data_IF_931382908846
#
_entry.id   IF_931382908846
#
_cell.length_a   1.000
_cell.length_b   1.000
_cell.length_c   1.000
_cell.angle_alpha   90.00
_cell.angle_beta   90.00
_cell.angle_gamma   90.00
#
_symmetry.space_group_name_H-M   'P 1'
#
loop_
_entity.id
_entity.type
_entity.pdbx_description
1 polymer ?
#
# COMPACT_ATOMS: atom_id res chain seq x y z
N UNK A 1 -21.90 -24.83 -24.00
CA UNK A 1 -21.65 -23.73 -23.61
C UNK A 1 -22.41 -23.24 -22.59
N UNK A 2 -21.94 -22.70 -21.30
CA UNK A 2 -22.03 -22.92 -20.09
C UNK A 2 -23.12 -21.21 -19.74
N UNK A 3 -23.97 -21.18 -18.83
CA UNK A 3 -24.79 -20.79 -18.86
C UNK A 3 -24.74 -19.84 -17.49
N UNK A 4 -24.71 -18.93 -17.59
CA UNK A 4 -24.49 -17.41 -16.75
C UNK A 4 -25.00 -17.39 -14.67
N UNK A 5 -26.12 -18.58 -14.60
CA UNK A 5 -26.18 -18.80 -13.47
C UNK A 5 -25.17 -19.53 -11.96
N UNK A 6 -24.15 -20.22 -13.29
CA UNK A 6 -23.44 -20.87 -12.03
C UNK A 6 -21.86 -19.93 -11.65
N UNK A 7 -21.95 -18.62 -11.41
CA UNK A 7 -20.63 -18.26 -11.32
C UNK A 7 -20.28 -17.48 -10.62
N UNK A 8 -21.12 -17.34 -9.60
CA UNK A 8 -20.73 -16.39 -8.47
C UNK A 8 -19.84 -16.28 -7.42
N UNK A 9 -19.02 -17.60 -7.23
CA UNK A 9 -17.61 -17.79 -6.32
C UNK A 9 -16.85 -18.99 -7.03
N UNK A 10 -15.55 -18.80 -7.76
CA UNK A 10 -14.78 -19.82 -7.92
C UNK A 10 -14.75 -21.16 -9.22
N UNK A 11 -14.14 -21.53 -9.97
CA UNK A 11 -14.33 -21.85 -11.31
C UNK A 11 -13.25 -23.27 -11.34
N UNK A 12 -14.65 -24.34 -10.52
CA UNK A 12 -14.20 -25.80 -10.36
C UNK A 12 -14.94 -26.60 -10.85
N UNK A 13 -14.55 -27.18 -12.02
CA UNK A 13 -15.15 -28.32 -12.35
C UNK A 13 -15.61 -29.77 -12.00
N UNK A 14 -16.91 -30.24 -12.15
CA UNK A 14 -17.68 -31.27 -11.36
C UNK A 14 -16.90 -32.49 -12.50
N UNK A 15 -17.35 -33.56 -11.59
CA UNK A 15 -16.86 -35.07 -11.90
C UNK A 15 -17.49 -35.30 -13.81
N UNK A 16 -18.71 -34.35 -13.97
CA UNK A 16 -19.32 -34.86 -15.21
C UNK A 16 -19.13 -33.48 -16.37
N UNK A 17 -18.08 -32.82 -16.06
CA UNK A 17 -17.31 -32.34 -17.00
C UNK A 17 -18.18 -30.11 -17.26
N UNK A 18 -18.71 -30.04 -16.16
CA UNK A 18 -19.39 -28.63 -16.71
C UNK A 18 -18.61 -27.54 -15.99
N UNK A 19 -18.62 -26.23 -16.05
CA UNK A 19 -17.87 -25.26 -15.53
C UNK A 19 -18.23 -24.03 -14.29
N UNK A 20 -17.37 -23.53 -13.36
CA UNK A 20 -18.29 -23.02 -12.61
C UNK A 20 -17.44 -21.61 -12.27
N UNK A 21 -16.83 -20.57 -13.02
CA UNK A 21 -16.37 -19.60 -12.86
C UNK A 21 -15.47 -19.10 -11.64
N UNK A 22 -14.56 -18.28 -11.21
CA UNK A 22 -13.73 -18.12 -10.38
C UNK A 22 -14.02 -16.16 -10.03
N UNK A 23 -14.15 -15.30 -10.71
CA UNK A 23 -14.65 -14.26 -10.65
C UNK A 23 -16.36 -14.19 -10.16
N UNK A 24 -16.56 -13.22 -9.00
CA UNK A 24 -18.04 -12.78 -8.55
C UNK A 24 -18.49 -12.59 -9.93
N UNK A 25 -20.24 -12.88 -10.11
CA UNK A 25 -20.32 -12.05 -10.99
C UNK A 25 -20.60 -10.83 -11.23
N UNK A 26 -20.53 -10.08 -9.99
CA UNK A 26 -20.49 -8.75 -9.98
C UNK A 26 -19.62 -7.94 -10.69
N UNK A 27 -18.28 -8.71 -10.33
CA UNK A 27 -16.64 -8.42 -11.06
C UNK A 27 -16.94 -8.49 -12.45
N UNK A 28 -17.32 -9.55 -12.59
CA UNK A 28 -17.38 -10.34 -14.28
C UNK A 28 -18.63 -8.93 -14.99
N UNK A 29 -19.54 -8.36 -14.01
CA UNK A 29 -20.75 -7.98 -15.28
C UNK A 29 -20.09 -6.31 -14.76
N UNK A 30 -19.31 -5.78 -13.77
CA UNK A 30 -18.59 -4.63 -13.88
C UNK A 30 -17.59 -4.42 -14.75
N UNK A 31 -16.65 -5.59 -15.05
CA UNK A 31 -15.83 -5.31 -16.04
C UNK A 31 -16.39 -5.43 -17.65
N UNK A 32 -17.24 -6.39 -18.17
CA UNK A 32 -18.16 -6.29 -19.01
C UNK A 32 -18.95 -5.31 -19.50
N UNK A 33 -19.58 -4.42 -18.57
CA UNK A 33 -20.29 -3.22 -18.34
C UNK A 33 -20.07 -1.93 -18.86
N UNK A 34 -18.10 -2.07 -18.07
CA UNK A 34 -17.36 -1.17 -18.53
C UNK A 34 -16.53 -1.36 -20.27
N UNK A 35 -16.31 -2.53 -20.75
CA UNK A 35 -16.12 -2.80 -21.89
C UNK A 35 -17.33 -2.24 -22.83
N UNK A 36 -18.33 -2.05 -22.46
CA UNK A 36 -19.63 -2.33 -23.34
C UNK A 36 -19.99 -0.79 -23.75
N UNK A 37 -19.83 0.12 -22.72
CA UNK A 37 -19.45 1.75 -22.26
C UNK A 37 -18.19 1.96 -23.22
N UNK A 38 -17.29 1.09 -22.90
CA UNK A 38 -15.98 2.18 -24.02
C UNK A 38 -16.26 1.45 -25.01
N UNK A 39 -16.70 0.46 -26.07
CA UNK A 39 -17.06 0.50 -27.40
C UNK A 39 -18.41 1.75 -27.87
N UNK A 40 -18.77 1.30 -26.75
CA UNK A 40 -19.97 2.71 -27.01
C UNK A 40 -19.43 4.40 -27.29
N UNK A 41 -18.61 4.41 -26.40
CA UNK A 41 -17.57 6.11 -26.54
C UNK A 41 -16.54 6.08 -28.27
N UNK A 42 -15.97 4.24 -28.02
CA UNK A 42 -15.45 4.40 -29.43
C UNK A 42 -15.99 4.94 -30.49
N UNK A 43 -16.97 3.80 -30.96
CA UNK A 43 -17.86 3.99 -32.15
C UNK A 43 -18.70 4.58 -32.25
N UNK A 44 -19.02 5.90 -31.22
CA UNK A 44 -20.63 6.68 -31.40
C UNK A 44 -20.02 7.76 -30.37
N UNK A 45 -19.00 8.53 -30.51
CA UNK A 45 -17.84 9.69 -30.17
C UNK A 45 -19.09 11.19 -29.81
N UNK A 46 -19.49 11.40 -28.84
CA UNK A 46 -20.46 12.77 -28.34
C UNK A 46 -21.81 11.98 -28.02
N UNK A 47 -22.55 10.70 -28.25
CA UNK A 47 -23.37 9.79 -27.58
C UNK A 47 -23.32 9.90 -26.45
N UNK A 48 -24.36 10.71 -25.43
CA UNK A 48 -24.67 11.02 -24.22
C UNK A 48 -25.83 9.37 -23.99
N UNK A 49 -25.26 8.46 -23.15
CA UNK A 49 -25.90 8.04 -22.73
C UNK A 49 -26.58 8.46 -21.04
N UNK A 50 -27.57 8.17 -20.83
CA UNK A 50 -28.46 8.23 -19.36
C UNK A 50 -28.09 7.20 -18.49
N UNK A 51 -28.13 7.65 -17.31
CA UNK A 51 -27.78 7.16 -16.17
C UNK A 51 -28.72 5.48 -16.24
N UNK A 52 -30.18 5.86 -16.66
CA UNK A 52 -31.08 4.79 -16.75
C UNK A 52 -30.44 3.68 -18.10
N UNK A 53 -29.76 4.44 -19.30
CA UNK A 53 -29.24 3.88 -20.44
C UNK A 53 -28.06 2.74 -20.21
N UNK A 54 -26.95 3.45 -19.18
CA UNK A 54 -25.76 2.82 -18.10
C UNK A 54 -26.21 1.70 -17.53
N UNK A 55 -26.97 1.74 -16.67
CA UNK A 55 -28.09 0.86 -15.83
C UNK A 55 -28.34 -0.30 -16.88
N UNK A 56 -29.33 0.30 -17.58
CA UNK A 56 -29.68 -1.22 -18.27
C UNK A 56 -28.49 -1.66 -18.86
N UNK A 57 -27.60 -1.45 -19.94
CA UNK A 57 -26.00 -2.20 -20.34
C UNK A 57 -25.84 -3.05 -19.06
N UNK A 58 -25.76 -2.58 -17.19
CA UNK A 58 -25.22 -3.12 -16.50
C UNK A 58 -25.85 -4.34 -15.93
N UNK A 59 -27.70 -4.23 -16.37
CA UNK A 59 -28.04 -5.39 -16.05
C UNK A 59 -28.20 -6.46 -17.03
N UNK A 60 -27.55 -5.93 -18.50
CA UNK A 60 -27.63 -7.08 -19.78
C UNK A 60 -26.42 -7.67 -19.36
N UNK A 61 -24.89 -7.12 -18.98
CA UNK A 61 -24.25 -7.56 -18.38
C UNK A 61 -24.44 -8.56 -17.04
N UNK A 62 -25.33 -8.25 -15.88
CA UNK A 62 -25.12 -9.02 -15.39
C UNK A 62 -26.29 -10.54 -15.26
N UNK A 63 -27.37 -9.94 -15.97
CA UNK A 63 -28.39 -11.25 -15.77
C UNK A 63 -28.52 -12.19 -16.86
N UNK A 64 -28.75 -13.26 -16.46
CA UNK A 64 -28.86 -13.86 -17.95
C UNK A 64 -29.75 -13.58 -19.00
N UNK A 65 -29.73 -13.30 -20.00
CA UNK A 65 -30.79 -13.74 -21.17
C UNK A 65 -31.78 -14.87 -20.87
N UNK A 66 -33.17 -14.86 -20.95
CA UNK A 66 -34.09 -16.33 -20.68
C UNK A 66 -33.35 -17.03 -21.96
N UNK A 67 -34.08 -18.39 -21.71
CA UNK A 67 -33.62 -19.50 -22.62
C UNK A 67 -34.13 -18.99 -23.65
N UNK A 68 -34.86 -18.22 -23.74
CA UNK A 68 -35.70 -17.69 -25.77
C UNK A 68 -34.68 -16.91 -26.08
N UNK A 69 -34.36 -15.80 -25.36
CA UNK A 69 -33.56 -14.95 -25.42
C UNK A 69 -32.08 -15.43 -26.22
N UNK A 70 -31.82 -16.64 -25.22
CA UNK A 70 -30.18 -16.90 -25.64
C UNK A 70 -30.26 -18.04 -26.61
N UNK A 71 -31.81 -18.80 -27.33
CA UNK A 71 -31.53 -19.54 -28.44
C UNK A 71 -31.67 -18.41 -29.55
N UNK A 72 -32.32 -17.28 -29.45
CA UNK A 72 -32.41 -16.04 -30.40
C UNK A 72 -30.72 -15.67 -30.75
N UNK A 73 -30.16 -15.75 -29.49
CA UNK A 73 -28.66 -15.13 -29.92
C UNK A 73 -27.94 -16.14 -30.13
N UNK A 74 -27.67 -17.18 -30.25
CA UNK A 74 -27.17 -18.06 -31.08
C UNK A 74 -27.16 -18.06 -32.23
N UNK A 75 -28.63 -18.55 -32.83
CA UNK A 75 -28.72 -18.88 -33.99
C UNK A 75 -27.97 -18.01 -35.33
N UNK A 76 -27.62 -16.74 -34.06
CA UNK A 76 -27.11 -15.85 -35.54
C UNK A 76 -27.85 -14.79 -36.54
N UNK A 77 -29.45 -14.39 -35.53
CA UNK A 77 -29.65 -13.11 -36.34
C UNK A 77 -29.01 -11.98 -34.93
N UNK A 78 -28.19 -11.13 -35.21
CA UNK A 78 -27.72 -10.40 -34.00
C UNK A 78 -28.37 -9.21 -34.42
N UNK A 79 -29.35 -8.98 -35.32
CA UNK A 79 -30.28 -8.21 -35.84
C UNK A 79 -31.62 -8.29 -35.18
N UNK A 80 -31.77 -9.27 -34.69
CA UNK A 80 -33.19 -9.51 -33.65
C UNK A 80 -33.32 -8.93 -32.54
N UNK A 81 -33.68 -7.44 -32.65
CA UNK A 81 -33.90 -6.68 -31.36
C UNK A 81 -34.88 -7.04 -30.41
N UNK A 82 -35.77 -8.38 -30.80
CA UNK A 82 -36.39 -9.18 -29.76
C UNK A 82 -36.27 -10.17 -28.84
N UNK A 83 -34.68 -9.33 -28.03
CA UNK A 83 -34.52 -10.35 -26.81
C UNK A 83 -35.19 -9.47 -25.43
N UNK A 84 -35.89 -9.91 -24.80
CA UNK A 84 -36.80 -9.32 -23.61
C UNK A 84 -35.64 -8.55 -22.43
N UNK A 85 -34.90 -8.74 -23.14
CA UNK A 85 -33.24 -8.47 -21.85
C UNK A 85 -32.85 -7.13 -22.32
N UNK A 86 -32.76 -7.09 -23.79
CA UNK A 86 -32.45 -5.85 -23.91
C UNK A 86 -33.96 -4.65 -24.21
N UNK A 87 -34.93 -4.73 -24.34
CA UNK A 87 -36.06 -4.22 -24.34
C UNK A 87 -35.95 -2.65 -23.02
N UNK A 88 -36.40 -1.83 -23.50
CA UNK A 88 -36.90 -0.90 -22.36
C UNK A 88 -37.65 -0.61 -21.77
N UNK A 89 -38.34 -0.71 -20.59
CA UNK A 89 -38.96 -0.66 -19.64
C UNK A 89 -39.11 -2.07 -19.31
N UNK A 90 -39.94 -1.94 -18.22
CA UNK A 90 -40.14 -3.20 -17.38
C UNK A 90 -40.04 -3.89 -16.13
N UNK A 91 -38.79 -3.32 -15.65
CA UNK A 91 -38.12 -3.32 -14.46
C UNK A 91 -38.06 -2.02 -14.02
N UNK A 92 -38.52 -2.03 -12.88
CA UNK A 92 -39.16 -1.05 -11.85
C UNK A 92 -39.97 -0.01 -12.15
N UNK A 93 -40.82 -0.24 -13.11
CA UNK A 93 -41.82 1.03 -13.55
C UNK A 93 -41.40 1.89 -14.09
N UNK A 94 -40.02 2.14 -14.44
CA UNK A 94 -39.72 3.19 -15.16
C UNK A 94 -39.71 3.33 -16.47
N UNK A 95 -40.54 4.15 -16.99
CA UNK A 95 -40.80 4.62 -18.60
C UNK A 95 -39.53 5.69 -19.13
N UNK A 96 -38.84 4.87 -20.32
CA UNK A 96 -38.15 5.09 -20.80
C UNK A 96 -38.33 6.84 -21.76
N UNK A 97 -37.83 7.60 -21.77
CA UNK A 97 -37.84 8.77 -22.60
C UNK A 97 -38.03 8.42 -23.80
N UNK A 98 -38.18 9.64 -25.06
CA UNK A 98 -38.28 9.46 -26.23
C UNK A 98 -36.88 9.47 -26.17
N UNK A 99 -36.02 10.37 -26.06
CA UNK A 99 -34.42 10.82 -25.89
C UNK A 99 -33.29 9.37 -25.51
N UNK A 100 -34.17 8.40 -24.63
CA UNK A 100 -33.30 7.41 -24.35
C UNK A 100 -33.95 6.13 -25.29
N UNK A 101 -35.01 6.26 -25.60
CA UNK A 101 -35.67 5.18 -26.73
C UNK A 101 -34.45 5.07 -28.17
N UNK A 102 -34.44 6.74 -28.82
CA UNK A 102 -33.84 7.06 -30.02
C UNK A 102 -31.71 6.86 -30.00
N UNK A 103 -31.49 6.76 -28.88
CA UNK A 103 -30.47 6.67 -27.99
C UNK A 103 -30.03 5.43 -28.27
N UNK A 104 -30.90 4.53 -27.41
CA UNK A 104 -30.59 2.83 -27.56
C UNK A 104 -31.03 2.44 -28.99
N UNK A 105 -31.97 2.53 -29.74
CA UNK A 105 -31.98 2.19 -30.90
C UNK A 105 -30.79 2.74 -31.58
N UNK A 106 -30.18 4.20 -31.59
CA UNK A 106 -28.76 4.26 -32.56
C UNK A 106 -27.76 3.38 -31.79
N UNK A 107 -27.54 2.68 -30.39
CA UNK A 107 -26.88 2.25 -30.01
C UNK A 107 -26.64 0.73 -30.56
N UNK A 108 -27.74 0.07 -30.93
CA UNK A 108 -28.58 -1.27 -31.63
C UNK A 108 -28.30 -0.97 -32.98
N UNK A 109 -28.07 0.15 -33.86
CA UNK A 109 -28.10 -0.28 -35.17
C UNK A 109 -26.81 -0.02 -35.33
N UNK A 110 -25.31 -0.04 -34.70
CA UNK A 110 -23.92 0.17 -34.34
C UNK A 110 -23.68 -1.20 -35.37
N UNK A 111 -23.04 -1.81 -35.73
CA UNK A 111 -22.80 -2.90 -36.21
C UNK A 111 -21.09 -3.36 -35.64
N UNK A 112 -20.35 -2.16 -34.87
CA UNK A 112 -19.36 -2.30 -33.99
C UNK A 112 -19.69 -2.89 -32.82
N UNK A 113 -20.94 -2.40 -31.97
CA UNK A 113 -21.41 -2.06 -30.61
C UNK A 113 -22.50 -3.73 -30.15
N UNK A 114 -23.34 -3.86 -31.22
CA UNK A 114 -24.04 -5.15 -31.38
C UNK A 114 -22.92 -6.80 -31.14
N UNK A 115 -22.17 -6.66 -31.58
CA UNK A 115 -21.51 -8.40 -31.34
C UNK A 115 -20.93 -8.13 -29.93
N UNK A 116 -20.17 -6.82 -29.65
CA UNK A 116 -20.05 -6.81 -27.86
C UNK A 116 -20.88 -7.20 -26.84
N UNK A 117 -21.95 -6.36 -27.05
CA UNK A 117 -23.31 -6.73 -26.54
C UNK A 117 -23.80 -7.99 -26.50
N UNK A 118 -23.85 -8.71 -27.61
CA UNK A 118 -24.35 -10.31 -27.88
C UNK A 118 -23.20 -11.19 -27.00
N UNK A 119 -21.82 -10.77 -26.99
CA UNK A 119 -21.04 -11.68 -26.49
C UNK A 119 -21.02 -11.65 -25.10
N UNK A 120 -21.41 -10.25 -24.45
CA UNK A 120 -21.41 -9.79 -22.90
C UNK A 120 -22.71 -10.16 -22.48
N UNK A 121 -23.63 -10.24 -23.26
CA UNK A 121 -25.25 -10.93 -23.37
C UNK A 121 -25.15 -12.56 -23.29
N UNK A 122 -24.28 -13.02 -23.69
CA UNK A 122 -24.34 -14.65 -23.38
C UNK A 122 -23.07 -14.76 -22.97
N UNK A 123 -21.90 -14.53 -22.92
CA UNK A 123 -20.70 -14.67 -21.69
C UNK A 123 -20.85 -13.58 -20.48
N UNK A 124 -20.00 -14.39 -19.59
CA UNK A 124 -19.30 -13.30 -18.44
C UNK A 124 -18.05 -13.26 -19.50
N UNK A 125 -17.19 -12.13 -18.72
CA UNK A 125 -16.12 -11.70 -19.52
C UNK A 125 -15.18 -12.22 -20.37
N UNK A 126 -14.38 -12.45 -21.25
CA UNK A 126 -14.32 -13.80 -22.32
C UNK A 126 -13.40 -14.18 -21.94
N UNK A 127 -13.12 -15.54 -21.05
CA UNK A 127 -12.12 -16.32 -20.50
C UNK A 127 -11.55 -16.72 -21.27
N UNK A 128 -10.27 -16.38 -20.91
CA UNK A 128 -8.74 -16.56 -21.66
C UNK A 128 -9.06 -18.24 -22.65
N UNK A 129 -9.36 -18.25 -23.52
CA UNK A 129 -9.19 -19.83 -23.69
C UNK A 129 -7.68 -20.32 -24.23
N UNK A 130 -7.68 -20.90 -23.02
CA UNK A 130 -6.75 -21.96 -22.90
C UNK A 130 -6.19 -23.21 -23.66
N UNK A 131 -5.62 -23.22 -24.88
CA UNK A 131 -5.70 -24.14 -25.65
C UNK A 131 -5.11 -25.47 -24.89
N UNK A 132 -5.29 -26.23 -24.35
CA UNK A 132 -4.96 -27.68 -23.65
C UNK A 132 -4.47 -28.94 -24.90
N UNK A 133 -2.86 -28.63 -24.92
CA UNK A 133 -2.21 -29.50 -25.78
C UNK A 133 -2.20 -30.96 -25.11
N UNK A 134 -2.98 -31.20 -24.14
CA UNK A 134 -2.81 -32.93 -23.96
C UNK A 134 -1.77 -33.11 -22.79
N UNK A 135 -1.14 -31.99 -22.59
CA UNK A 135 -0.04 -32.38 -21.75
C UNK A 135 -0.60 -30.81 -19.91
N UNK A 136 0.44 -31.15 -18.94
CA UNK A 136 -0.14 -30.64 -18.04
C UNK A 136 -0.01 -28.85 -17.71
N UNK A 137 -1.31 -27.93 -18.13
CA UNK A 137 -1.35 -26.37 -18.24
C UNK A 137 -1.52 -25.48 -16.76
N UNK A 138 -0.32 -24.86 -16.79
CA UNK A 138 -0.42 -24.24 -15.24
C UNK A 138 -1.26 -22.85 -15.52
N UNK A 139 -1.93 -22.43 -14.93
CA UNK A 139 -2.70 -21.04 -15.31
C UNK A 139 -2.21 -20.42 -13.66
N UNK A 140 -1.39 -19.47 -14.23
CA UNK A 140 -1.25 -18.47 -13.06
C UNK A 140 -2.10 -16.87 -13.08
N UNK A 141 -3.03 -16.74 -12.23
CA UNK A 141 -3.78 -15.64 -11.95
C UNK A 141 -2.93 -14.53 -10.87
N UNK A 142 -3.24 -13.30 -11.16
CA UNK A 142 -2.60 -12.62 -10.29
C UNK A 142 -3.52 -11.07 -10.16
N UNK A 143 -4.01 -11.22 -8.97
CA UNK A 143 -4.54 -9.62 -8.26
C UNK A 143 -4.14 -8.67 -7.76
N UNK A 144 -3.86 -7.27 -8.39
CA UNK A 144 -3.45 -6.30 -7.70
C UNK A 144 -4.20 -5.64 -6.95
N UNK A 145 -4.44 -6.17 -5.80
CA UNK A 145 -5.48 -5.21 -4.67
C UNK A 145 -4.44 -3.90 -4.07
N UNK A 146 -5.48 -2.64 -4.68
CA UNK A 146 -4.94 -1.76 -4.00
C UNK A 146 -5.58 -1.17 -2.72
N UNK A 147 -4.95 -0.92 -1.61
CA UNK A 147 -5.98 -1.17 -0.17
C UNK A 147 -5.36 0.07 0.82
N UNK A 148 -6.47 -0.08 1.60
CA UNK A 148 -6.80 1.06 3.06
C UNK A 148 -5.72 0.05 4.12
N UNK A 149 -4.37 1.15 4.09
CA UNK A 149 -3.85 0.89 5.06
C UNK A 149 -4.25 1.42 6.60
N UNK A 150 -4.88 -0.22 6.90
CA UNK A 150 -5.41 -0.01 8.75
C UNK A 150 -3.82 0.29 9.83
N UNK A 151 -3.87 1.28 10.33
CA UNK A 151 -2.57 1.30 11.12
C UNK A 151 -3.24 1.14 12.72
N UNK A 152 -2.88 -0.03 13.45
CA UNK A 152 -3.40 -0.03 14.50
C UNK A 152 -1.63 0.26 15.42
N UNK A 153 -1.43 1.75 16.07
CA UNK A 153 -0.27 2.06 16.69
C UNK A 153 -0.65 1.80 18.59
N UNK A 154 0.23 1.25 18.58
CA UNK A 154 0.74 1.51 20.10
C UNK A 154 1.64 2.29 20.26
N UNK A 155 1.95 3.27 21.74
CA UNK A 155 2.60 4.31 21.76
C UNK A 155 4.01 4.03 21.69
N UNK A 156 4.80 3.06 21.64
CA UNK A 156 6.34 2.64 21.59
C UNK A 156 6.43 2.36 20.22
N UNK A 157 5.29 2.18 19.32
CA UNK A 157 5.68 2.13 17.86
C UNK A 157 6.02 3.22 17.10
N UNK A 158 5.70 4.26 17.80
CA UNK A 158 5.89 6.11 17.60
C UNK A 158 7.23 6.31 17.29
N UNK A 159 8.08 5.90 18.01
CA UNK A 159 9.27 6.28 17.88
C UNK A 159 10.34 5.17 17.04
N UNK A 160 9.55 4.30 16.75
CA UNK A 160 10.37 3.21 15.08
C UNK A 160 10.55 1.82 15.88
N UNK A 161 10.44 2.12 16.94
CA UNK A 161 11.06 0.88 18.13
C UNK A 161 10.12 -0.27 17.81
N UNK A 162 9.11 -0.35 18.01
CA UNK A 162 8.23 -1.24 17.49
C UNK A 162 7.87 -1.53 16.18
N UNK A 163 7.51 -2.99 15.62
CA UNK A 163 7.33 -3.02 13.94
C UNK A 163 6.14 -2.19 13.58
N UNK A 164 5.65 -1.32 12.46
CA UNK A 164 4.41 -0.95 12.15
C UNK A 164 3.74 -2.23 11.48
N UNK A 165 2.37 -2.86 12.27
CA UNK A 165 1.79 -3.19 11.81
C UNK A 165 0.59 -2.59 10.55
N UNK A 166 0.62 -3.38 9.44
CA UNK A 166 -0.01 -3.05 8.31
C UNK A 166 -1.30 -4.39 8.31
N UNK A 167 -2.77 -4.40 8.05
CA UNK A 167 -3.21 -5.01 7.39
C UNK A 167 -3.88 -4.97 6.27
N UNK A 168 -3.71 -6.30 5.71
CA UNK A 168 -3.95 -6.34 4.06
C UNK A 168 -5.13 -7.06 3.83
N UNK A 169 -6.19 -6.49 3.62
CA UNK A 169 -7.48 -7.70 3.27
C UNK A 169 -7.05 -8.49 2.02
N UNK A 170 -7.08 -9.61 2.00
CA UNK A 170 -7.01 -10.67 0.98
C UNK A 170 -8.28 -11.89 0.85
N UNK A 171 -9.28 -10.65 0.17
CA UNK A 171 -10.41 -11.53 -0.19
C UNK A 171 -10.35 -12.94 -0.78
N UNK A 172 -9.19 -12.95 -1.68
CA UNK A 172 -8.80 -13.83 -2.69
C UNK A 172 -8.55 -15.35 -2.13
N UNK A 173 -8.16 -14.97 -1.06
CA UNK A 173 -7.68 -16.64 -0.28
C UNK A 173 -8.21 -17.73 -0.27
N UNK A 174 -8.29 -18.74 -0.63
CA UNK A 174 -9.04 -20.34 -0.63
C UNK A 174 -8.96 -20.69 -1.64
N UNK A 175 -9.15 -19.66 -2.58
CA UNK A 175 -9.75 -19.77 -4.32
C UNK A 175 -8.96 -20.32 -5.19
N UNK A 176 -8.03 -20.70 -4.82
CA UNK A 176 -6.61 -21.76 -5.54
C UNK A 176 -5.94 -23.07 -4.62
N UNK A 177 -5.60 -23.82 -5.01
CA UNK A 177 -4.94 -24.81 -4.98
C UNK A 177 -4.11 -24.47 -3.93
N UNK A 178 -3.29 -23.71 -4.80
CA UNK A 178 -1.73 -23.11 -4.51
C UNK A 178 -1.75 -21.43 -4.29
N UNK A 179 -1.63 -20.97 -2.92
CA UNK A 179 -1.66 -19.33 -3.05
C UNK A 179 -0.41 -19.21 -2.97
N UNK A 180 -0.19 -17.72 -3.17
CA UNK A 180 1.07 -17.12 -3.19
C UNK A 180 0.84 -15.28 -3.03
N UNK A 181 0.53 -14.83 -1.51
CA UNK A 181 0.28 -13.91 -1.89
C UNK A 181 1.35 -13.16 -1.08
N UNK A 182 1.54 -11.98 -2.04
CA UNK A 182 3.28 -11.65 -2.48
C UNK A 182 3.06 -10.38 -1.89
N UNK A 183 3.93 -9.53 -0.50
CA UNK A 183 4.07 -8.07 -0.65
C UNK A 183 5.67 -7.80 -0.23
N UNK A 184 5.70 -6.44 -1.07
CA UNK A 184 6.35 -5.47 -1.37
C UNK A 184 6.61 -4.49 -0.51
N UNK A 185 8.03 -4.63 0.23
CA UNK A 185 7.77 -3.52 1.76
C UNK A 185 8.64 -2.12 0.65
N UNK A 186 7.61 -1.05 0.97
CA UNK A 186 7.79 0.28 0.29
C UNK A 186 9.52 0.71 0.68
N UNK A 187 10.07 1.32 -0.41
CA UNK A 187 11.12 1.70 -0.18
C UNK A 187 11.64 2.32 1.33
N UNK A 188 12.82 2.15 1.94
CA UNK A 188 12.66 2.51 3.67
C UNK A 188 12.62 1.55 4.41
N UNK A 189 11.51 0.62 4.09
CA UNK A 189 11.09 0.06 5.25
C UNK A 189 11.67 -1.38 4.73
N UNK A 190 11.47 -1.97 5.85
CA UNK A 190 11.95 -3.65 5.55
C UNK A 190 10.99 -4.60 6.14
N UNK A 191 10.29 -5.75 5.67
CA UNK A 191 9.72 -6.54 5.84
C UNK A 191 10.40 -7.57 6.90
N UNK A 192 9.73 -7.35 8.18
CA UNK A 192 10.28 -8.75 9.46
C UNK A 192 9.04 -9.76 9.84
N UNK A 193 7.83 -9.62 9.61
CA UNK A 193 6.90 -10.74 9.67
C UNK A 193 5.87 -10.52 8.55
N UNK A 194 5.32 -11.58 8.37
CA UNK A 194 3.81 -11.55 7.33
C UNK A 194 3.15 -12.96 8.36
N UNK A 195 2.18 -12.56 8.23
CA UNK A 195 1.27 -13.30 9.05
C UNK A 195 -0.16 -13.30 8.12
N UNK A 196 -0.94 -14.20 8.38
CA UNK A 196 -2.36 -14.69 7.44
C UNK A 196 -3.43 -14.91 8.34
N UNK A 197 -4.71 -14.54 9.03
CA UNK A 197 -5.71 -14.13 9.46
C UNK A 197 -7.07 -14.56 9.11
N UNK A 198 -8.58 -15.32 9.75
CA UNK A 198 -9.40 -15.16 8.80
C UNK A 198 -10.19 -13.87 9.44
N UNK A 199 -10.91 -13.77 8.43
CA UNK A 199 -11.59 -12.19 8.74
C UNK A 199 -12.88 -12.43 10.03
N UNK A 200 -13.60 -13.69 9.43
CA UNK A 200 -14.55 -14.01 9.68
C UNK A 200 -15.46 -14.07 11.38
N UNK A 201 -14.48 -14.17 12.37
CA UNK A 201 -14.73 -14.12 13.87
C UNK A 201 -14.37 -12.66 15.05
N UNK A 202 -13.54 -11.91 13.79
CA UNK A 202 -12.68 -10.99 15.43
C UNK A 202 -11.33 -11.49 16.09
N UNK A 203 -11.97 -13.10 16.24
CA UNK A 203 -10.87 -14.34 16.67
C UNK A 203 -9.92 -14.71 15.74
N UNK A 204 -8.63 -15.26 16.39
CA UNK A 204 -7.38 -15.55 15.53
C UNK A 204 -8.10 -16.80 15.09
N UNK A 205 -8.00 -17.43 13.56
CA UNK A 205 -8.58 -18.78 13.20
C UNK A 205 -8.39 -19.85 13.83
N UNK A 206 -9.29 -20.38 14.80
CA UNK A 206 -9.39 -21.40 15.60
C UNK A 206 -8.74 -22.93 15.22
N UNK A 207 -7.79 -23.24 14.45
CA UNK A 207 -7.48 -24.30 14.05
C UNK A 207 -5.44 -24.01 13.53
N UNK A 208 -4.95 -24.38 13.59
CA UNK A 208 -3.31 -25.07 12.87
C UNK A 208 -3.96 -24.61 11.22
N UNK A 209 -3.82 -23.62 11.22
CA UNK A 209 -3.48 -23.25 9.39
C UNK A 209 -1.90 -23.03 8.91
N UNK A 210 -1.27 -24.09 8.82
CA UNK A 210 -0.56 -24.61 7.81
C UNK A 210 -0.08 -23.42 6.81
N UNK A 211 0.81 -22.37 7.13
CA UNK A 211 1.41 -21.40 5.81
C UNK A 211 2.23 -21.39 5.85
N UNK A 212 3.40 -21.33 4.69
CA UNK A 212 4.54 -21.20 4.64
C UNK A 212 4.72 -19.92 4.28
N UNK A 213 6.02 -19.24 4.48
CA UNK A 213 5.95 -18.26 4.40
C UNK A 213 7.53 -17.66 4.14
N UNK A 214 8.30 -16.94 3.66
CA UNK A 214 9.26 -16.73 2.97
C UNK A 214 9.35 -15.22 2.83
N UNK A 215 9.98 -14.31 4.49
CA UNK A 215 10.21 -13.25 4.46
C UNK A 215 11.94 -12.77 4.22
N UNK A 216 12.13 -11.60 3.39
CA UNK A 216 13.01 -11.45 3.15
C UNK A 216 12.78 -9.57 3.33
N UNK A 217 14.15 -8.31 3.48
CA UNK A 217 13.79 -7.31 3.72
C UNK A 217 12.68 -6.78 2.90
N UNK A 218 12.97 -6.42 1.87
CA UNK A 218 11.91 -6.22 0.50
C UNK A 218 10.57 -7.00 0.39
N UNK A 219 10.47 -8.12 0.54
CA UNK A 219 9.64 -8.63 -0.11
C UNK A 219 9.12 -9.64 1.32
N UNK A 220 8.16 -9.98 1.20
CA UNK A 220 7.17 -11.31 1.49
C UNK A 220 6.08 -12.21 0.96
N UNK A 221 6.81 -13.42 0.90
CA UNK A 221 5.91 -14.15 0.28
C UNK A 221 5.08 -15.26 1.05
N UNK A 222 3.77 -15.21 1.25
CA UNK A 222 2.96 -16.20 1.91
C UNK A 222 2.26 -17.73 1.06
N UNK A 223 2.54 -18.95 1.21
CA UNK A 223 2.45 -20.04 0.61
C UNK A 223 1.33 -20.40 1.44
N UNK A 224 0.10 -20.72 0.63
CA UNK A 224 -1.16 -21.76 1.77
C UNK A 224 -1.20 -22.35 0.94
N UNK A 225 -1.99 -23.81 1.23
CA UNK A 225 -2.78 -24.78 0.50
C UNK A 225 -3.55 -25.17 1.71
N UNK A 226 -5.03 -25.72 1.19
CA UNK A 226 -6.05 -25.81 1.93
C UNK A 226 -7.01 -25.13 2.60
N UNK A 227 -6.59 -24.06 2.29
CA UNK A 227 -7.24 -22.81 2.70
C UNK A 227 -8.96 -22.95 2.60
N UNK A 228 -9.65 -22.80 3.36
CA UNK A 228 -11.11 -22.41 2.86
C UNK A 228 -11.36 -20.97 2.35
N UNK A 229 -12.54 -21.35 1.34
CA UNK A 229 -12.41 -20.00 0.98
C UNK A 229 -12.72 -18.77 1.47
N UNK A 230 -12.79 -17.85 1.91
CA UNK A 230 -13.32 -16.76 2.48
C UNK A 230 -12.32 -15.24 3.04
N UNK A 231 -12.59 -14.30 3.42
CA UNK A 231 -11.79 -12.95 3.27
C UNK A 231 -10.92 -13.37 4.60
N UNK A 232 -9.64 -12.93 4.05
CA UNK A 232 -8.74 -12.82 4.94
C UNK A 232 -7.90 -11.62 5.18
N UNK A 233 -6.93 -11.34 6.47
CA UNK A 233 -6.03 -10.07 6.37
C UNK A 233 -4.68 -11.24 6.41
N UNK A 234 -3.91 -10.38 5.47
CA UNK A 234 -2.66 -10.18 5.61
C UNK A 234 -1.86 -9.13 6.58
N UNK A 235 -1.52 -9.61 8.11
CA UNK A 235 -0.76 -8.98 8.71
C UNK A 235 0.58 -8.97 8.33
N UNK A 236 1.27 -8.12 8.04
CA UNK A 236 2.53 -7.44 7.79
C UNK A 236 3.46 -6.18 8.83
N UNK A 237 4.25 -6.98 9.25
CA UNK A 237 4.86 -5.78 10.26
C UNK A 237 6.52 -5.51 9.41
N UNK A 238 6.37 -4.13 9.55
CA UNK A 238 7.49 -3.29 9.03
C UNK A 238 7.96 -2.45 9.43
N UNK A 239 9.47 -2.53 9.73
CA UNK A 239 10.79 -1.64 10.43
C UNK A 239 10.91 -0.86 9.28
N UNK A 240 11.40 0.68 9.59
CA UNK A 240 12.07 1.44 9.25
C UNK A 240 13.79 0.71 9.08
N UNK A 241 14.35 1.06 7.16
CA UNK A 241 15.34 0.44 7.28
C UNK A 241 16.86 1.72 7.91
N UNK A 242 17.18 1.01 8.79
CA UNK A 242 18.51 1.48 9.35
C UNK A 242 19.53 1.81 8.55
N UNK A 243 19.56 1.27 7.64
CA UNK A 243 20.54 1.96 6.65
C UNK A 243 20.74 3.11 5.85
N UNK A 244 18.68 3.12 5.34
CA UNK A 244 18.34 4.41 4.48
C UNK A 244 18.27 5.85 5.63
N UNK A 245 17.46 5.49 6.70
CA UNK A 245 17.37 6.43 7.97
C UNK A 245 18.07 6.70 8.54
N UNK A 246 18.53 6.07 9.54
CA UNK A 246 18.51 5.62 11.12
C UNK A 246 20.10 6.16 11.29
N UNK A 247 21.10 5.41 10.02
CA UNK A 247 22.66 5.85 10.60
C UNK A 247 22.58 7.22 9.66
N UNK A 248 22.36 7.46 8.95
CA UNK A 248 22.39 9.21 8.35
C UNK A 248 21.84 9.97 9.43
N UNK A 249 21.07 9.80 9.80
CA UNK A 249 20.16 10.71 11.12
C UNK A 249 21.38 10.26 12.32
N UNK A 250 21.73 8.89 12.44
CA UNK A 250 22.82 9.03 14.02
C UNK A 250 23.97 9.80 13.53
N UNK A 251 24.24 9.53 12.73
CA UNK A 251 25.71 10.39 12.03
C UNK A 251 25.50 11.50 12.02
N UNK A 252 24.67 12.73 11.16
CA UNK A 252 24.91 13.87 11.33
C UNK A 252 24.44 14.69 12.77
N UNK A 253 24.04 13.87 13.66
CA UNK A 253 22.99 14.30 14.95
C UNK A 253 24.21 13.75 15.93
N UNK A 254 24.83 12.72 15.67
CA UNK A 254 26.70 12.99 16.41
C UNK A 254 27.66 13.66 16.34
N UNK A 255 27.89 13.97 14.80
CA UNK A 255 28.70 15.26 14.64
C UNK A 255 27.96 16.54 15.21
N UNK A 256 26.55 16.94 15.30
CA UNK A 256 26.25 17.93 15.61
C UNK A 256 26.76 18.26 16.70
N UNK A 257 26.16 16.98 17.64
CA UNK A 257 26.75 16.48 19.24
C UNK A 257 28.03 17.55 19.55
N UNK A 258 29.13 16.58 18.72
CA UNK A 258 30.28 16.26 19.27
C UNK A 258 31.09 17.81 18.87
N UNK A 259 30.30 18.83 17.92
CA UNK A 259 30.69 20.17 17.05
C UNK A 259 30.10 20.66 18.82
N UNK A 260 29.16 20.74 18.89
CA UNK A 260 28.82 21.80 19.83
C UNK A 260 28.95 21.90 21.37
N UNK A 261 29.58 20.30 21.62
CA UNK A 261 30.27 20.12 22.86
C UNK A 261 31.59 20.53 22.94
N UNK A 262 32.52 20.51 21.88
CA UNK A 262 33.71 20.86 21.52
C UNK A 262 33.83 22.39 21.52
N UNK A 263 32.77 22.83 20.63
CA UNK A 263 32.78 24.35 20.76
C UNK A 263 32.52 25.08 22.15
N UNK A 264 31.50 24.39 22.94
CA UNK A 264 31.22 24.72 24.30
C UNK A 264 32.73 24.73 25.26
N UNK A 265 33.20 23.61 25.10
CA UNK A 265 34.51 23.12 26.21
C UNK A 265 35.40 24.32 25.61
N UNK A 266 35.79 24.37 24.26
CA UNK A 266 36.63 25.33 23.83
C UNK A 266 36.46 26.64 24.36
N UNK A 267 34.87 27.22 24.34
CA UNK A 267 34.28 28.79 24.77
C UNK A 267 34.61 28.95 26.20
N UNK A 268 34.49 27.75 26.70
CA UNK A 268 34.84 27.97 28.31
C UNK A 268 35.93 27.93 28.81
N UNK A 269 37.23 27.81 27.94
CA UNK A 269 38.14 27.00 28.17
C UNK A 269 39.09 28.40 27.93
N UNK A 270 38.85 28.76 26.57
CA UNK A 270 39.98 29.59 25.43
C UNK A 270 39.16 31.34 25.82
N UNK A 271 37.91 31.26 25.99
CA UNK A 271 37.43 32.64 26.21
C UNK A 271 37.17 33.26 24.69
N UNK A 272 38.13 32.56 23.90
CA UNK A 272 38.37 33.10 22.43
C UNK A 272 37.89 32.79 21.12
N UNK A 273 36.61 32.80 20.79
CA UNK A 273 36.27 32.46 19.26
C UNK A 273 36.76 32.98 18.35
N UNK A 274 37.90 33.37 18.09
CA UNK A 274 38.79 33.99 16.91
C UNK A 274 38.32 33.94 15.49
N UNK A 275 37.62 33.08 15.08
CA UNK A 275 36.82 32.52 14.22
C UNK A 275 35.39 32.40 14.00
N UNK A 276 34.99 32.86 14.48
CA UNK A 276 33.49 32.85 14.62
C UNK A 276 32.67 32.32 13.43
N UNK A 277 33.08 32.96 11.94
CA UNK A 277 32.17 32.51 10.53
C UNK A 277 32.55 31.35 10.16
N UNK A 278 33.80 30.24 10.41
CA UNK A 278 34.14 28.97 10.29
C UNK A 278 33.39 28.22 11.24
N UNK A 279 33.18 28.51 12.17
CA UNK A 279 32.52 27.47 13.35
C UNK A 279 30.87 27.53 12.88
N UNK A 280 30.34 28.85 12.64
CA UNK A 280 28.77 29.21 11.97
C UNK A 280 28.76 28.47 10.68
N UNK A 281 29.58 28.28 9.89
CA UNK A 281 29.51 27.53 8.14
C UNK A 281 29.50 26.22 8.58
N UNK A 282 30.04 25.61 9.72
CA UNK A 282 30.45 24.68 9.74
C UNK A 282 28.88 23.81 10.66
N UNK A 283 28.42 24.37 11.48
CA UNK A 283 26.94 24.27 12.47
C UNK A 283 25.58 24.24 11.58
N UNK A 284 26.47 25.75 10.30
CA UNK A 284 24.94 25.74 9.12
C UNK A 284 24.86 24.07 8.34
N UNK A 285 26.12 23.52 8.18
CA UNK A 285 25.56 22.35 6.97
C UNK A 285 25.29 21.24 7.95
N UNK A 286 25.44 20.80 8.84
CA UNK A 286 25.19 19.71 9.56
C UNK A 286 23.56 20.03 9.25
N UNK A 287 22.70 20.90 9.90
CA UNK A 287 21.31 21.20 9.50
C UNK A 287 20.87 21.54 8.21
N UNK A 288 21.50 21.96 7.19
CA UNK A 288 21.31 21.89 5.70
C UNK A 288 21.35 20.61 5.37
N UNK A 289 21.93 19.46 5.60
CA UNK A 289 22.09 18.50 4.72
C UNK A 289 20.89 17.82 5.41
N UNK A 290 20.65 17.60 7.03
CA UNK A 290 19.35 17.25 7.48
C UNK A 290 18.15 17.61 6.66
N UNK A 291 18.16 18.51 6.50
CA UNK A 291 16.74 19.20 5.99
C UNK A 291 16.39 18.86 4.57
N UNK A 292 17.60 19.14 3.86
CA UNK A 292 17.92 17.70 2.29
C UNK A 292 17.49 16.63 2.85
N UNK A 293 17.84 16.19 3.39
CA UNK A 293 17.58 14.48 3.37
C UNK A 293 16.12 14.29 3.74
N UNK A 294 15.49 15.18 5.09
CA UNK A 294 14.21 15.24 5.78
C UNK A 294 12.87 15.28 4.39
N UNK A 295 13.18 16.45 4.02
CA UNK A 295 12.29 16.88 2.51
C UNK A 295 12.50 15.95 1.03
N UNK A 296 13.03 15.16 1.12
CA UNK A 296 13.55 14.26 0.00
C UNK A 296 12.08 13.89 -0.24
N UNK A 297 11.92 14.50 -1.67
CA UNK A 297 10.08 14.25 -2.26
C UNK A 297 10.32 12.35 -2.72
N UNK A 298 9.23 12.17 -2.86
CA UNK A 298 9.26 10.57 -3.28
C UNK A 298 8.61 9.67 -1.95
N UNK A 299 8.95 10.39 -0.80
CA UNK A 299 9.19 9.01 -0.06
C UNK A 299 7.68 8.70 0.06
N UNK A 300 7.61 7.60 0.29
CA UNK A 300 5.73 6.54 0.77
C UNK A 300 5.20 6.95 1.63
N UNK A 301 3.81 7.14 1.73
CA UNK A 301 3.36 7.97 2.41
C UNK A 301 3.27 7.18 3.92
N UNK A 302 3.20 5.90 3.96
CA UNK A 302 3.61 4.91 5.03
C UNK A 302 5.19 5.14 6.18
N UNK A 303 6.00 5.54 4.90
CA UNK A 303 7.25 5.64 5.60
C UNK A 303 7.08 6.70 6.43
N UNK A 304 6.87 8.14 5.54
CA UNK A 304 6.68 9.27 6.43
C UNK A 304 6.10 9.08 7.63
N UNK A 305 4.81 8.84 7.95
CA UNK A 305 4.25 8.04 9.44
C UNK A 305 5.20 7.18 9.87
N UNK A 306 5.48 5.85 10.01
CA UNK A 306 6.51 5.56 10.87
C UNK A 306 7.80 6.57 11.21
N UNK A 307 8.27 7.05 10.32
CA UNK A 307 9.44 8.16 10.82
C UNK A 307 8.97 9.17 11.23
N UNK A 308 7.59 9.68 11.87
CA UNK A 308 7.37 10.86 12.24
C UNK A 308 7.83 11.43 13.30
N UNK A 309 8.11 10.98 14.42
CA UNK A 309 8.66 11.29 15.34
C UNK A 309 10.75 11.05 15.47
N UNK A 310 11.27 10.10 15.11
CA UNK A 310 12.35 10.22 14.72
C UNK A 310 12.72 11.55 13.59
N UNK A 311 11.94 11.52 12.97
CA UNK A 311 12.34 13.33 11.98
C UNK A 311 11.97 14.27 12.97
N UNK A 312 11.02 14.23 13.79
CA UNK A 312 10.66 15.40 14.54
C UNK A 312 11.89 15.71 15.71
N UNK A 313 12.24 14.73 16.26
CA UNK A 313 13.88 14.81 17.38
C UNK A 313 14.77 15.31 16.37
N UNK A 314 15.06 14.36 15.32
CA UNK A 314 15.93 15.51 14.52
C UNK A 314 15.83 16.69 14.29
N UNK A 315 14.66 16.78 13.58
CA UNK A 315 14.29 18.42 13.65
C UNK A 315 14.17 19.33 14.85
N UNK A 316 14.38 18.81 15.92
CA UNK A 316 14.30 19.40 17.36
C UNK A 316 15.67 19.74 17.18
N UNK A 317 16.84 18.63 17.15
CA UNK A 317 18.32 18.60 16.89
C UNK A 317 18.98 19.91 16.10
N UNK A 318 18.22 20.25 14.62
CA UNK A 318 18.45 20.75 13.61
C UNK A 318 18.39 22.28 13.90
N UNK A 319 17.04 22.35 14.58
CA UNK A 319 16.64 23.59 15.46
C UNK A 319 17.11 24.37 16.67
N UNK A 320 17.55 23.45 17.44
CA UNK A 320 18.44 23.59 18.25
C UNK A 320 20.12 24.48 18.04
N UNK A 321 20.31 23.53 17.17
CA UNK A 321 21.49 23.88 16.63
C UNK A 321 21.62 25.21 15.30
N UNK A 322 20.66 25.47 15.07
CA UNK A 322 19.85 26.88 14.19
C UNK A 322 19.98 28.09 15.73
N UNK A 323 19.54 28.08 16.77
CA UNK A 323 19.56 28.70 17.52
C UNK A 323 20.64 29.04 18.28
N UNK A 324 21.69 27.89 18.46
CA UNK A 324 23.25 28.28 19.04
C UNK A 324 24.08 29.11 18.23
N UNK A 325 23.79 28.54 16.29
CA UNK A 325 24.70 29.39 15.88
C UNK A 325 23.70 31.03 16.09
N UNK A 326 22.84 30.83 15.72
CA UNK A 326 22.47 32.15 15.63
C UNK A 326 22.55 33.11 17.06
N UNK A 327 22.34 32.77 17.85
CA UNK A 327 23.04 33.47 19.76
C UNK A 327 24.57 33.84 19.28
N UNK A 328 25.35 32.56 18.60
CA UNK A 328 26.56 33.48 18.54
C UNK A 328 26.74 34.65 17.58
N UNK A 329 26.07 34.46 16.45
CA UNK A 329 26.14 35.92 15.64
C UNK A 329 25.54 36.84 16.08
N UNK A 330 24.76 36.89 17.14
CA UNK A 330 23.88 37.81 17.75
C UNK A 330 25.04 38.40 19.21
N UNK A 331 25.72 38.01 19.30
CA UNK A 331 26.79 38.51 20.92
C UNK A 331 27.95 38.89 19.65
N UNK A 332 28.39 38.43 18.57
CA UNK A 332 29.06 39.30 17.83
C UNK A 332 28.80 40.71 17.47
N UNK A 333 27.83 40.57 16.82
CA UNK A 333 27.41 41.75 16.43
C UNK A 333 27.07 43.09 17.36
N UNK A 334 26.45 42.73 18.54
CA UNK A 334 25.99 43.16 19.90
C UNK A 334 27.62 44.22 20.72
N UNK A 335 27.94 42.97 20.35
CA UNK A 335 29.28 43.31 21.88
C UNK A 335 30.88 43.44 21.34
N UNK A 336 31.07 43.92 19.76
CA UNK A 336 32.21 44.18 19.29
C UNK A 336 33.06 42.39 19.96
N UNK A 337 34.57 42.51 19.13
CA UNK A 337 35.19 41.33 19.79
C UNK A 337 36.14 41.22 20.92
N UNK A 338 35.79 42.75 21.58
CA UNK A 338 36.94 42.87 22.73
C UNK A 338 35.86 42.61 23.79
N UNK A 339 34.41 42.93 23.50
CA UNK A 339 33.76 43.33 25.07
C UNK A 339 32.57 42.33 25.26
N UNK A 340 32.55 40.54 25.21
CA UNK A 340 32.01 39.97 25.25
C UNK A 340 31.89 39.67 27.30
N UNK A 341 30.92 40.43 27.74
CA UNK A 341 30.89 40.40 28.96
C UNK A 341 30.24 38.37 29.52
N UNK A 342 31.10 38.24 30.80
CA UNK A 342 31.19 36.63 31.17
C UNK A 342 29.85 36.24 31.24
N UNK A 343 28.93 36.96 31.82
CA UNK A 343 27.68 36.42 31.50
C UNK A 343 27.04 35.82 30.28
N UNK A 344 27.55 36.89 29.26
CA UNK A 344 26.83 36.44 27.94
C UNK A 344 27.41 34.94 27.25
N UNK A 345 28.65 35.30 27.79
CA UNK A 345 29.80 33.96 27.45
C UNK A 345 29.22 32.40 28.19
N UNK A 346 28.90 32.63 29.47
CA UNK A 346 28.17 31.69 30.40
C UNK A 346 27.23 31.17 29.99
N UNK A 347 26.55 31.89 29.05
CA UNK A 347 25.31 31.85 28.43
C UNK A 347 25.07 31.03 27.24
N UNK A 348 26.10 31.56 26.39
CA UNK A 348 26.06 30.59 24.92
C UNK A 348 26.70 29.11 25.55
N UNK A 349 27.05 29.15 26.21
CA UNK A 349 27.96 27.94 27.17
C UNK A 349 27.02 26.71 27.33
N UNK A 350 26.18 27.62 28.40
CA UNK A 350 24.62 26.26 28.37
C UNK A 350 24.14 26.23 27.33
N UNK A 351 23.77 27.16 26.44
CA UNK A 351 23.11 26.98 25.03
C UNK A 351 23.73 25.99 24.36
N UNK A 352 25.27 25.59 24.35
CA UNK A 352 25.89 25.11 23.38
C UNK A 352 25.65 23.56 23.84
N UNK A 353 25.94 23.54 25.27
CA UNK A 353 26.29 22.09 25.73
C UNK A 353 24.59 21.47 26.28
N UNK A 354 23.65 22.09 26.17
CA UNK A 354 22.59 21.26 26.27
C UNK A 354 22.14 21.16 25.11
N UNK A 355 22.37 21.93 23.93
CA UNK A 355 21.72 21.18 22.79
C UNK A 355 22.70 20.05 22.30
N UNK A 356 24.31 20.34 22.07
CA UNK A 356 25.22 19.30 21.97
C UNK A 356 24.65 17.84 22.98
N UNK A 357 24.07 17.92 24.14
CA UNK A 357 24.13 16.82 24.75
C UNK A 357 22.63 16.40 24.31
N UNK A 358 21.31 17.36 24.60
CA UNK A 358 20.34 16.82 23.28
C UNK A 358 20.66 16.06 22.22
N UNK A 359 21.36 16.66 21.38
CA UNK A 359 21.34 16.13 19.88
C UNK A 359 22.57 14.33 20.16
N UNK A 360 23.55 14.48 20.91
CA UNK A 360 24.02 13.30 21.65
C UNK A 360 22.85 12.14 22.32
N UNK A 361 22.19 12.43 22.85
CA UNK A 361 21.09 11.87 23.27
C UNK A 361 20.46 11.03 21.65
N UNK A 362 19.81 12.02 21.27
CA UNK A 362 18.53 11.60 19.84
C UNK A 362 19.78 11.12 19.45
N UNK A 363 21.14 11.04 18.80
CA UNK A 363 22.13 10.39 18.47
C UNK A 363 22.01 8.84 18.81
N UNK A 364 22.45 8.61 20.34
CA UNK A 364 22.06 7.20 21.19
C UNK A 364 20.82 6.82 20.61
N UNK A 365 19.71 6.96 21.00
CA UNK A 365 18.06 6.95 20.73
C UNK A 365 18.51 6.18 19.37
N UNK A 366 19.22 6.96 18.10
CA UNK A 366 18.70 6.49 16.75
C UNK A 366 20.00 5.51 16.91
N UNK A 367 20.89 5.02 17.48
CA UNK A 367 21.98 4.18 17.04
C UNK A 367 21.21 3.03 17.83
N UNK A 368 20.57 2.90 18.94
CA UNK A 368 19.79 1.75 19.53
C UNK A 368 18.87 1.48 18.78
N UNK A 369 17.80 2.23 18.53
CA UNK A 369 16.97 2.11 17.35
C UNK A 369 17.23 1.09 15.98
N UNK A 370 18.88 1.19 15.80
CA UNK A 370 19.16 0.85 14.71
C UNK A 370 19.63 -0.62 14.82
N UNK A 371 20.53 -0.75 16.22
CA UNK A 371 20.81 -1.75 16.83
C UNK A 371 19.49 -2.79 17.10
N UNK A 372 18.59 -2.43 17.57
CA UNK A 372 17.53 -3.31 17.44
C UNK A 372 16.58 -3.89 16.17
N UNK A 373 16.96 -2.92 15.25
CA UNK A 373 16.21 -3.11 13.88
C UNK A 373 17.40 -4.12 13.34
N UNK A 374 18.47 -4.20 13.46
CA UNK A 374 19.03 -5.01 13.04
C UNK A 374 19.49 -6.55 13.36
N UNK A 375 18.62 -6.63 15.05
CA UNK A 375 18.86 -7.83 15.95
C UNK A 375 17.25 -8.47 15.31
N UNK A 376 16.09 -7.44 15.22
CA UNK A 376 14.51 -8.11 14.11
C UNK A 376 14.94 -8.87 13.84
N UNK A 377 15.84 -7.73 12.41
CA UNK A 377 16.18 -8.63 10.88
C UNK A 377 16.91 -10.11 11.30
N UNK A 378 18.39 -10.40 11.63
CA UNK A 378 18.69 -11.48 12.03
C UNK A 378 18.10 -12.50 12.27
N UNK A 379 17.19 -12.32 12.83
CA UNK A 379 16.28 -13.63 13.59
C UNK A 379 15.70 -13.75 12.36
N UNK A 380 15.52 -13.27 11.15
CA UNK A 380 14.32 -13.12 10.40
C UNK A 380 15.62 -14.01 9.20
N UNK A 381 16.52 -13.57 9.31
CA UNK A 381 17.98 -14.78 8.88
C UNK A 381 18.05 -15.70 9.22
N UNK A 382 18.52 -15.96 10.08
CA UNK A 382 18.69 -17.25 10.77
C UNK A 382 17.58 -17.98 10.99
N UNK A 383 16.46 -17.75 10.60
CA UNK A 383 15.12 -18.70 10.60
C UNK A 383 15.69 -19.21 9.24
N UNK A 384 16.19 -21.16 9.62
CA UNK A 384 16.94 -21.80 8.64
C UNK A 384 15.10 -21.59 7.60
N UNK A 385 15.59 -21.88 6.34
CA UNK A 385 14.63 -22.38 5.11
C UNK A 385 14.13 -24.05 5.54
N UNK A 386 14.08 -24.72 6.70
CA UNK A 386 13.50 -25.43 6.62
C UNK A 386 12.24 -25.43 7.72
N UNK A 387 10.84 -25.10 6.89
CA UNK A 387 10.08 -25.32 6.88
C UNK A 387 9.45 -26.05 8.50
N UNK A 388 8.09 -25.18 8.48
CA UNK A 388 7.72 -25.29 9.69
C UNK A 388 7.86 -24.08 11.15
N UNK A 389 7.32 -23.71 11.06
CA UNK A 389 7.24 -22.55 12.51
C UNK A 389 5.80 -23.25 12.72
N UNK A 390 5.02 -23.88 13.99
CA UNK A 390 4.33 -24.34 14.33
C UNK A 390 3.83 -22.96 15.26
N UNK A 391 3.20 -22.45 14.73
CA UNK A 391 2.93 -20.90 15.39
C UNK A 391 1.79 -21.61 16.12
N UNK A 392 1.93 -21.83 17.71
CA UNK A 392 0.83 -22.40 18.93
C UNK A 392 0.52 -20.90 19.38
N UNK A 393 -0.61 -20.12 18.87
CA UNK A 393 -1.47 -19.27 19.62
C UNK A 393 -1.80 -19.50 20.71
N UNK A 394 -0.88 -19.19 22.26
CA UNK A 394 -1.64 -19.81 23.04
C UNK A 394 -2.90 -18.32 23.75
N UNK A 395 -4.00 -18.90 23.39
CA UNK A 395 -4.79 -18.36 23.84
C UNK A 395 -4.82 -17.84 25.61
N UNK A 396 -5.00 -16.87 26.28
CA UNK A 396 -5.03 -16.66 27.26
C UNK A 396 -6.87 -16.26 27.30
N UNK A 397 -7.41 -17.30 28.49
CA UNK A 397 -8.70 -17.39 28.92
C UNK A 397 -8.86 -16.20 29.99
#
# INVERSE_FOLDING_TARGET
MLQKTLLLDVDVRDHSGGAVSIATSHEDSQAAHATMLSRIAEHMPGIELSDYLIQKLYVIAKDMPSKTDYEKLVSGDPASRDIDAWTLGGENGVIPNAKDSAVWDAVFENEHIVPTIVDFTRLFMPTIYLRKDGGLTLVKLRYVERESIITRRRNAGRIGWEPASILIEAPAVGRAEREHLRLIAPPGLSLTEMTLARIQDGSPPAGKQTFERRVTHERGVLYSSGLQVGSYLALARLVPSAAEFAIPAMITTGISALLLLVGAWYQATFGILADAQSTIALLLLAPSTVAAYLTRRGEHKLLGRVLIWPKVLVGITVLGSLLAAGSMVLVRNQLGPYQVWPVVALDLVRIWTTTGAYSLLVAVVLAVSAIRGRMAMSKVDETPLSWQVRVRILSHR
#
